data_IF_533789614159
#
_entry.id   IF_533789614159
#
_cell.length_a   1.000
_cell.length_b   1.000
_cell.length_c   1.000
_cell.angle_alpha   90.00
_cell.angle_beta   90.00
_cell.angle_gamma   90.00
#
_symmetry.space_group_name_H-M   'P 1'
#
loop_
_entity.id
_entity.type
_entity.pdbx_description
1 polymer ?
#
# COMPACT_ATOMS: atom_id res chain seq x y z
N UNK A 1 9.00 -4.06 11.17
CA UNK A 1 8.30 -2.94 12.15
C UNK A 1 8.22 -1.84 13.38
N UNK A 2 9.55 -1.66 12.96
CA UNK A 2 10.46 -0.62 14.04
C UNK A 2 10.63 0.81 13.82
N UNK A 3 11.01 1.12 12.30
CA UNK A 3 10.35 2.30 11.87
C UNK A 3 8.92 2.86 11.68
N UNK A 4 8.17 2.48 11.02
CA UNK A 4 7.28 3.06 11.11
C UNK A 4 6.22 2.88 12.59
N UNK A 5 6.72 2.56 13.38
CA UNK A 5 6.46 2.63 15.16
C UNK A 5 6.70 4.00 15.86
N UNK A 6 8.29 3.90 15.18
CA UNK A 6 9.05 5.26 16.11
C UNK A 6 8.65 6.29 15.40
N UNK A 7 8.01 6.22 14.24
CA UNK A 7 8.06 7.63 13.33
C UNK A 7 6.32 8.09 13.97
N UNK A 8 5.82 7.32 14.11
CA UNK A 8 3.82 6.85 14.93
C UNK A 8 4.20 7.82 16.27
N UNK A 9 5.32 7.64 17.18
CA UNK A 9 5.61 8.11 18.41
C UNK A 9 6.14 9.49 18.46
N UNK A 10 6.89 10.05 17.34
CA UNK A 10 7.65 11.13 17.49
C UNK A 10 7.00 12.16 16.72
N UNK A 11 5.86 11.47 15.95
CA UNK A 11 5.15 12.45 15.49
C UNK A 11 3.43 12.78 16.03
N UNK A 12 3.29 12.20 16.79
CA UNK A 12 2.32 12.21 17.97
C UNK A 12 0.61 12.16 17.26
N UNK A 13 0.75 10.85 16.31
CA UNK A 13 -0.25 10.35 15.87
C UNK A 13 -0.85 9.14 16.42
N UNK A 14 -1.57 10.14 17.11
CA UNK A 14 -2.38 8.91 17.72
C UNK A 14 -2.77 7.43 17.05
N UNK A 15 -2.85 6.43 18.04
CA UNK A 15 -3.01 4.80 17.40
C UNK A 15 -4.26 5.02 17.01
N UNK A 16 -4.92 5.68 16.84
CA UNK A 16 -6.25 5.31 16.14
C UNK A 16 -6.26 4.55 14.94
N UNK A 17 -6.36 3.04 14.94
CA UNK A 17 -6.75 2.53 13.51
C UNK A 17 -7.55 3.22 12.85
N UNK A 18 -6.51 3.06 11.72
CA UNK A 18 -7.29 3.56 10.53
C UNK A 18 -8.43 2.68 9.72
N UNK A 19 -9.97 3.52 10.42
CA UNK A 19 -10.67 3.28 10.05
C UNK A 19 -11.40 3.40 8.52
N UNK A 20 -11.11 1.98 8.53
CA UNK A 20 -11.26 1.79 6.69
C UNK A 20 -10.96 0.15 6.15
N UNK A 21 -11.47 0.16 5.26
CA UNK A 21 -11.58 -1.36 4.43
C UNK A 21 -10.66 -1.29 2.86
N UNK A 22 -9.76 -2.51 3.00
CA UNK A 22 -9.01 -1.99 2.10
C UNK A 22 -9.79 -3.49 0.62
N UNK A 23 -10.00 -3.29 -0.41
CA UNK A 23 -10.89 -3.89 -1.15
C UNK A 23 -9.81 -5.19 -1.79
N UNK A 24 -10.69 -5.96 -2.22
CA UNK A 24 -9.95 -7.13 -2.83
C UNK A 24 -9.24 -6.11 -3.96
N UNK A 25 -7.82 -6.45 -4.34
CA UNK A 25 -6.80 -5.87 -5.23
C UNK A 25 -7.19 -6.87 -6.94
N UNK A 26 -7.31 -5.93 -7.65
CA UNK A 26 -6.84 -6.95 -9.05
C UNK A 26 -5.29 -6.42 -9.48
N UNK A 27 -4.76 -7.48 -10.13
CA UNK A 27 -2.95 -7.75 -10.14
C UNK A 27 -3.08 -8.38 -11.24
N UNK A 28 -2.28 -7.86 -11.78
CA UNK A 28 -1.76 -8.07 -13.53
C UNK A 28 -0.16 -8.65 -13.15
N UNK A 29 0.39 -9.75 -13.94
CA UNK A 29 1.68 -9.93 -13.51
C UNK A 29 1.85 -9.45 -15.53
N UNK A 30 3.17 -8.93 -15.36
CA UNK A 30 4.05 -7.87 -16.30
C UNK A 30 5.10 -9.03 -16.74
N UNK A 31 5.29 -10.22 -16.85
CA UNK A 31 6.38 -11.17 -16.79
C UNK A 31 6.71 -11.48 -15.41
N UNK A 32 8.26 -12.20 -15.35
CA UNK A 32 8.32 -13.07 -14.14
C UNK A 32 8.42 -11.88 -13.15
N UNK A 33 8.89 -10.80 -13.49
CA UNK A 33 9.50 -9.63 -12.56
C UNK A 33 8.66 -8.52 -11.89
N UNK A 34 7.97 -8.25 -12.67
CA UNK A 34 7.03 -7.46 -12.66
C UNK A 34 5.25 -7.22 -12.41
N UNK A 35 5.03 -6.95 -11.21
CA UNK A 35 3.53 -7.30 -11.40
C UNK A 35 2.91 -5.62 -10.94
N UNK A 36 1.53 -5.30 -11.63
CA UNK A 36 0.83 -4.01 -10.77
C UNK A 36 -0.50 -4.40 -10.36
N UNK A 37 -0.97 -3.80 -9.33
CA UNK A 37 -1.83 -4.23 -8.53
C UNK A 37 -2.96 -2.75 -8.44
N UNK A 38 -4.15 -3.13 -8.51
CA UNK A 38 -5.00 -1.84 -8.18
C UNK A 38 -5.76 -2.24 -6.38
N UNK A 39 -5.94 -1.58 -5.92
CA UNK A 39 -7.17 -1.42 -4.61
C UNK A 39 -7.82 -0.71 -4.71
N UNK A 40 -8.91 -0.68 -4.44
CA UNK A 40 -10.09 0.33 -3.75
C UNK A 40 -9.70 0.51 -2.03
N UNK A 41 -9.14 1.80 -1.24
CA UNK A 41 -9.08 1.83 0.13
C UNK A 41 -10.33 2.45 0.28
N UNK A 42 -11.35 2.40 1.42
CA UNK A 42 -12.67 3.15 1.62
C UNK A 42 -12.27 3.11 3.00
N UNK A 43 -12.29 4.34 3.80
CA UNK A 43 -11.92 5.35 4.48
C UNK A 43 -13.80 5.90 4.97
N UNK A 44 -14.28 6.38 5.95
CA UNK A 44 -15.47 7.07 6.32
C UNK A 44 -15.55 8.39 5.58
N UNK A 45 -14.55 9.01 5.22
CA UNK A 45 -14.67 10.42 3.84
C UNK A 45 -14.54 10.25 2.66
N UNK A 46 -13.96 8.94 2.37
CA UNK A 46 -13.30 9.55 1.45
C UNK A 46 -12.89 7.31 0.31
N UNK A 47 -13.33 6.95 -0.94
CA UNK A 47 -12.45 5.76 -1.31
C UNK A 47 -11.78 6.53 -2.18
N UNK A 48 -10.46 5.73 -1.95
CA UNK A 48 -9.54 6.45 -3.13
C UNK A 48 -9.01 5.12 -3.69
N UNK A 49 -8.69 5.09 -5.23
CA UNK A 49 -7.83 3.90 -5.58
C UNK A 49 -6.42 4.22 -5.86
N UNK A 50 -5.91 3.14 -4.93
CA UNK A 50 -4.49 2.76 -4.40
C UNK A 50 -3.62 1.66 -6.15
N UNK A 51 -3.09 2.33 -7.05
CA UNK A 51 -2.09 1.64 -7.67
C UNK A 51 -0.70 1.53 -7.11
N UNK A 52 -0.10 -0.06 -7.33
CA UNK A 52 1.17 0.04 -6.82
C UNK A 52 2.20 -0.69 -8.09
N UNK A 53 2.90 -0.36 -8.40
CA UNK A 53 3.88 -1.21 -9.05
C UNK A 53 4.55 -1.96 -8.42
N UNK A 54 4.82 -3.26 -8.39
CA UNK A 54 5.85 -4.38 -7.85
C UNK A 54 6.80 -4.47 -8.89
N UNK A 55 8.66 -4.37 -8.35
CA UNK A 55 9.61 -5.32 -9.24
C UNK A 55 10.18 -6.33 -8.06
N UNK A 56 10.74 -7.11 -9.03
CA UNK A 56 11.42 -8.45 -8.21
C UNK A 56 12.90 -8.04 -8.01
N UNK A 57 13.52 -7.46 -6.89
CA UNK A 57 14.41 -7.35 -6.48
C UNK A 57 15.27 -8.26 -5.73
N UNK A 58 15.66 -9.19 -6.49
CA UNK A 58 16.45 -10.39 -5.42
C UNK A 58 15.12 -11.58 -5.52
N UNK A 59 15.29 -12.38 -4.30
CA UNK A 59 13.92 -12.92 -4.20
C UNK A 59 12.80 -12.22 -3.51
N UNK A 60 12.46 -11.09 -3.21
CA UNK A 60 11.53 -10.20 -2.76
C UNK A 60 11.22 -9.56 -3.93
N UNK A 61 9.38 -8.94 -3.67
CA UNK A 61 8.48 -8.05 -4.22
C UNK A 61 9.09 -6.97 -3.62
N UNK A 62 9.00 -5.74 -4.53
CA UNK A 62 9.39 -4.33 -3.68
C UNK A 62 8.33 -3.75 -4.60
N UNK A 63 7.92 -2.41 -4.05
CA UNK A 63 7.34 -1.46 -4.58
C UNK A 63 7.97 -0.31 -5.38
N UNK A 64 7.72 -0.09 -6.19
CA UNK A 64 9.04 0.95 -6.88
C UNK A 64 7.68 1.72 -7.36
N UNK A 65 6.61 2.37 -7.53
CA UNK A 65 5.90 2.81 -7.56
C UNK A 65 4.61 2.35 -7.17
N UNK A 66 4.11 3.87 -6.08
CA UNK A 66 2.74 3.76 -5.52
C UNK A 66 1.75 4.96 -6.04
N UNK A 67 0.62 5.04 -6.42
CA UNK A 67 -0.10 6.28 -6.68
C UNK A 67 -1.60 5.90 -6.10
N UNK A 68 -1.92 7.19 -5.51
CA UNK A 68 -3.13 7.44 -4.56
C UNK A 68 -4.22 8.13 -5.10
N UNK A 69 -5.32 8.05 -5.82
CA UNK A 69 -5.92 8.60 -6.55
C UNK A 69 -7.73 9.27 -5.64
#
# INVERSE_FOLDING_TARGET
>A
MVIAARYRAVAGVDERRPRGRVGKPMVSLLGDTVAEAVMMVHQPTRSRAVAIRLERHRSRWRASAIHVI
#
